data_IF_421755844962
#
_entry.id   IF_421755844962
#
_cell.length_a   1.000
_cell.length_b   1.000
_cell.length_c   1.000
_cell.angle_alpha   90.00
_cell.angle_beta   90.00
_cell.angle_gamma   90.00
#
_symmetry.space_group_name_H-M   'P 1'
#
loop_
_entity.id
_entity.type
_entity.pdbx_description
1 polymer ?
#
# COMPACT_ATOMS: atom_id res chain seq x y z
N UNK A 1 -16.38 2.60 15.59
CA UNK A 1 -15.10 1.75 16.49
C UNK A 1 -15.10 2.86 17.22
N UNK A 2 -14.60 2.96 18.79
CA UNK A 2 -14.14 3.78 19.66
C UNK A 2 -11.85 4.16 18.87
N UNK A 3 -12.72 5.51 19.03
CA UNK A 3 -10.84 5.97 18.35
C UNK A 3 -10.43 6.09 19.27
N UNK A 4 -9.11 5.24 19.44
CA UNK A 4 -7.92 5.07 20.49
C UNK A 4 -6.77 6.33 20.25
N UNK A 5 -6.10 6.90 20.89
CA UNK A 5 -5.36 8.08 21.21
C UNK A 5 -3.76 7.37 20.61
N UNK A 6 -3.67 7.92 20.32
CA UNK A 6 -1.73 6.83 19.63
C UNK A 6 -1.33 7.57 20.66
N UNK A 7 -1.14 6.21 21.21
CA UNK A 7 -0.34 5.84 22.54
C UNK A 7 1.40 5.68 22.18
N UNK A 8 2.11 5.59 23.12
CA UNK A 8 3.69 5.70 22.71
C UNK A 8 3.75 3.68 22.91
N UNK A 9 3.00 3.09 23.28
CA UNK A 9 3.34 1.67 22.70
C UNK A 9 2.63 1.31 21.59
N UNK A 10 1.57 2.18 20.66
CA UNK A 10 1.18 1.78 20.10
C UNK A 10 2.28 2.60 18.24
N UNK A 11 2.98 3.23 19.01
CA UNK A 11 3.73 4.13 18.02
C UNK A 11 4.95 3.09 17.99
N UNK A 12 5.35 2.80 19.08
CA UNK A 12 6.45 1.85 19.41
C UNK A 12 6.23 0.18 18.29
N UNK A 13 4.97 0.13 18.48
CA UNK A 13 4.66 -1.65 17.98
C UNK A 13 4.31 -0.40 16.07
N UNK A 14 4.19 0.34 15.41
CA UNK A 14 3.93 0.80 14.52
C UNK A 14 5.93 0.51 13.84
N UNK A 15 6.38 1.61 14.57
CA UNK A 15 7.87 1.77 14.40
C UNK A 15 8.53 0.09 14.51
N UNK A 16 8.46 -0.78 14.76
CA UNK A 16 9.24 -2.01 14.84
C UNK A 16 8.63 -3.07 13.55
N UNK A 17 7.18 -2.88 13.03
CA UNK A 17 7.11 -3.04 12.00
C UNK A 17 7.30 -2.45 10.99
N UNK A 18 7.48 -1.80 11.07
CA UNK A 18 7.91 -0.82 10.07
C UNK A 18 9.41 -1.07 9.39
N UNK A 19 10.32 -1.23 11.16
CA UNK A 19 11.81 -1.53 10.77
C UNK A 19 12.07 -2.89 10.25
N UNK A 20 10.99 -4.30 10.81
CA UNK A 20 11.50 -5.66 10.26
C UNK A 20 10.98 -5.02 9.10
N UNK A 21 9.72 -4.61 8.21
CA UNK A 21 9.56 -4.64 6.61
C UNK A 21 11.07 -4.48 6.37
N UNK A 22 11.02 -3.22 6.44
CA UNK A 22 12.60 -2.48 6.01
C UNK A 22 13.77 -3.88 5.71
N UNK A 23 14.33 -4.04 7.27
CA UNK A 23 15.16 -5.40 7.58
C UNK A 23 14.80 -6.26 6.38
N UNK A 24 13.70 -6.73 6.09
CA UNK A 24 13.11 -7.80 4.67
C UNK A 24 13.86 -7.26 3.51
N UNK A 25 13.78 -5.90 3.11
CA UNK A 25 13.61 -5.59 1.82
C UNK A 25 15.06 -5.18 1.77
N UNK A 26 16.11 -4.78 2.53
CA UNK A 26 17.19 -4.23 2.72
C UNK A 26 17.95 -5.91 1.99
N UNK A 27 17.83 -7.36 2.82
CA UNK A 27 18.13 -7.96 2.67
C UNK A 27 17.44 -8.96 1.19
N UNK A 28 16.66 -8.28 1.10
CA UNK A 28 16.08 -8.82 -0.97
C UNK A 28 17.02 -8.31 -1.51
N UNK A 29 17.05 -6.46 -1.41
CA UNK A 29 17.68 -5.57 -1.93
C UNK A 29 19.30 -6.58 -2.35
N UNK A 30 20.28 -7.26 -1.65
CA UNK A 30 21.39 -7.55 -1.11
C UNK A 30 21.12 -8.28 -2.11
N UNK A 31 20.18 -9.17 -2.08
CA UNK A 31 20.27 -10.76 -2.95
C UNK A 31 19.88 -10.62 -4.55
N UNK A 32 18.93 -9.45 -4.61
CA UNK A 32 19.22 -9.11 -6.08
C UNK A 32 20.29 -8.85 -6.48
N UNK A 33 21.51 -7.53 -5.82
CA UNK A 33 22.58 -7.63 -6.32
C UNK A 33 23.32 -8.94 -6.73
N UNK A 34 23.24 -9.88 -5.30
CA UNK A 34 23.98 -10.97 -5.85
C UNK A 34 23.50 -12.02 -7.02
N UNK A 35 22.19 -11.59 -7.80
CA UNK A 35 22.20 -12.13 -9.20
C UNK A 35 21.05 -13.19 -8.38
N UNK A 36 20.38 -13.25 -7.37
CA UNK A 36 19.74 -14.35 -6.72
C UNK A 36 18.32 -14.46 -7.27
N UNK A 37 18.02 -13.91 -7.98
CA UNK A 37 16.57 -13.26 -8.54
C UNK A 37 16.94 -12.88 -10.19
N UNK A 38 15.94 -13.36 -10.84
CA UNK A 38 16.21 -13.30 -12.42
C UNK A 38 14.74 -12.81 -12.69
N UNK A 39 13.48 -12.08 -11.72
CA UNK A 39 12.47 -11.38 -12.25
C UNK A 39 12.58 -10.36 -11.26
N UNK A 40 11.88 -9.16 -12.25
CA UNK A 40 12.23 -8.10 -11.24
C UNK A 40 11.10 -8.04 -10.05
N UNK A 41 11.95 -7.53 -8.94
CA UNK A 41 10.89 -7.41 -7.57
C UNK A 41 11.10 -6.19 -7.02
N UNK A 42 9.25 -6.03 -6.56
CA UNK A 42 8.97 -4.43 -6.33
C UNK A 42 9.11 -4.16 -4.69
N UNK A 43 10.51 -3.63 -4.16
CA UNK A 43 10.50 -3.46 -2.85
C UNK A 43 9.98 -2.25 -2.30
N UNK A 44 9.45 -2.28 -1.26
CA UNK A 44 8.63 -0.77 -0.64
C UNK A 44 9.30 -0.42 0.41
N UNK A 45 10.33 -0.37 0.11
CA UNK A 45 11.17 0.59 1.43
C UNK A 45 10.76 1.79 1.17
N UNK A 46 10.97 2.65 1.97
CA UNK A 46 10.37 4.13 1.86
C UNK A 46 8.64 4.02 2.44
N UNK A 47 8.18 2.98 1.92
CA UNK A 47 6.84 2.93 2.11
C UNK A 47 6.33 2.41 3.47
N UNK A 48 6.93 1.93 4.30
CA UNK A 48 6.10 1.09 5.51
C UNK A 48 5.57 1.35 6.37
N UNK A 49 5.87 2.90 6.81
CA UNK A 49 4.87 3.51 7.39
C UNK A 49 3.46 3.20 7.23
N UNK A 50 3.24 3.32 6.37
CA UNK A 50 1.96 3.22 5.37
C UNK A 50 0.72 1.96 5.94
N UNK A 51 1.50 1.07 5.61
CA UNK A 51 0.78 -0.37 6.02
C UNK A 51 0.92 -0.69 7.60
N UNK A 52 2.18 -0.44 8.17
CA UNK A 52 2.30 -0.77 9.85
C UNK A 52 1.58 0.72 10.08
N UNK A 53 0.92 1.51 9.94
CA UNK A 53 0.26 2.66 10.57
C UNK A 53 -1.49 1.81 10.23
N UNK A 54 -1.68 1.04 9.27
CA UNK A 54 -3.25 0.90 9.17
C UNK A 54 -3.37 -0.57 9.62
N UNK A 55 -2.33 -1.54 9.50
CA UNK A 55 -2.43 -2.89 10.49
C UNK A 55 -2.22 -2.44 11.59
N UNK A 56 -2.09 -1.83 12.52
CA UNK A 56 -2.39 -1.26 13.80
C UNK A 56 -3.45 -0.43 14.12
N UNK A 57 -4.04 0.21 12.95
CA UNK A 57 -4.97 0.86 13.31
C UNK A 57 -6.85 -0.30 13.30
N UNK A 58 -6.71 -0.80 12.89
CA UNK A 58 -7.08 -2.31 11.82
C UNK A 58 -7.30 -2.99 12.71
N UNK A 59 -6.24 -3.80 13.71
CA UNK A 59 -5.91 -4.61 14.22
C UNK A 59 -5.95 -5.92 13.58
N UNK A 60 -5.15 -5.57 12.32
CA UNK A 60 -5.09 -6.66 10.99
C UNK A 60 -6.33 -7.41 10.32
N UNK A 61 -7.45 -6.65 10.77
CA UNK A 61 -8.87 -7.46 10.94
C UNK A 61 -9.77 -7.55 9.15
N UNK A 62 -9.36 -5.87 9.15
CA UNK A 62 -9.61 -5.53 7.75
C UNK A 62 -9.48 -6.09 6.16
N UNK A 63 -10.26 -6.70 5.23
CA UNK A 63 -9.58 -7.12 3.86
C UNK A 63 -8.94 -6.28 3.48
N UNK A 64 -7.70 -6.33 2.91
CA UNK A 64 -6.61 -5.58 2.25
C UNK A 64 -6.61 -5.89 0.57
N UNK A 65 -7.28 -4.74 -0.15
CA UNK A 65 -6.37 -5.09 -1.78
C UNK A 65 -5.29 -4.45 -2.11
N UNK A 66 -4.24 -4.78 -2.26
CA UNK A 66 -2.91 -4.06 -2.57
C UNK A 66 -2.21 -4.49 -3.98
N UNK A 67 -1.69 -3.61 -4.08
CA UNK A 67 -1.13 -3.34 -5.82
C UNK A 67 0.32 -3.80 -5.42
N UNK A 68 0.81 -4.06 -6.45
CA UNK A 68 2.34 -4.49 -7.07
C UNK A 68 3.67 -4.62 -5.88
N UNK A 69 3.84 -3.23 -4.98
CA UNK A 69 4.53 -3.04 -4.15
C UNK A 69 4.01 -3.71 -2.84
N UNK A 70 4.05 -4.61 -2.37
CA UNK A 70 3.16 -5.33 -1.17
C UNK A 70 3.82 -5.66 -0.54
N UNK A 71 5.09 -6.14 -0.48
CA UNK A 71 5.75 -6.94 0.68
C UNK A 71 5.47 -6.50 2.05
N UNK A 72 5.72 -5.02 2.63
CA UNK A 72 5.48 -4.20 3.30
C UNK A 72 3.77 -4.60 4.06
N UNK A 73 3.23 -4.29 3.27
CA UNK A 73 1.78 -4.61 3.37
C UNK A 73 1.25 -5.63 3.87
N UNK A 74 1.76 -6.96 3.44
CA UNK A 74 1.38 -7.85 3.78
C UNK A 74 2.30 -8.50 5.33
N UNK A 75 3.76 -8.21 5.26
CA UNK A 75 4.01 -8.49 6.56
C UNK A 75 3.43 -7.48 7.30
N UNK A 76 2.80 -6.54 7.43
CA UNK A 76 2.31 -5.40 8.31
C UNK A 76 0.89 -5.94 9.10
N UNK A 77 0.31 -6.79 7.91
CA UNK A 77 -0.72 -7.26 8.54
C UNK A 77 -0.72 -9.09 8.53
N UNK A 78 0.59 -9.02 9.20
CA UNK A 78 1.14 -10.64 10.21
C UNK A 78 1.06 -11.82 8.82
N UNK A 79 1.37 -11.40 7.69
CA UNK A 79 1.66 -12.20 6.73
C UNK A 79 3.16 -13.06 7.02
N UNK A 80 3.11 -14.42 6.98
CA UNK A 80 4.20 -15.25 7.46
C UNK A 80 5.77 -14.69 6.14
N UNK A 81 6.67 -14.60 7.00
CA UNK A 81 8.01 -13.96 6.13
C UNK A 81 8.90 -15.11 5.86
N UNK A 82 8.56 -16.32 5.61
CA UNK A 82 8.91 -17.61 5.42
C UNK A 82 8.22 -18.06 4.45
N UNK A 83 6.77 -17.47 4.51
CA UNK A 83 6.04 -17.95 2.95
C UNK A 83 6.11 -16.92 1.92
N UNK A 84 6.68 -15.59 2.23
CA UNK A 84 7.01 -14.97 1.43
C UNK A 84 8.16 -14.67 0.77
N UNK A 85 9.48 -15.25 2.04
CA UNK A 85 10.83 -16.16 0.75
C UNK A 85 10.08 -16.76 -0.24
N UNK A 86 9.79 -17.90 0.06
CA UNK A 86 9.49 -18.82 -0.87
C UNK A 86 8.24 -18.42 -1.79
N UNK A 87 7.97 -17.39 -1.79
CA UNK A 87 7.21 -16.80 -2.92
C UNK A 87 8.06 -16.22 -3.92
N UNK A 88 8.95 -15.66 -3.16
CA UNK A 88 10.16 -14.84 -3.67
C UNK A 88 10.66 -15.60 -4.66
N UNK A 89 11.33 -16.96 -4.51
CA UNK A 89 11.82 -18.21 -5.10
C UNK A 89 10.95 -18.83 -5.59
N UNK A 90 9.84 -18.71 -5.99
CA UNK A 90 8.83 -19.72 -6.96
C UNK A 90 8.51 -20.63 -6.36
N UNK A 91 8.66 -21.17 -5.03
CA UNK A 91 8.08 -22.26 -4.47
C UNK A 91 6.65 -22.50 -3.82
N UNK A 92 6.36 -23.63 -4.44
CA UNK A 92 4.73 -24.06 -3.95
C UNK A 92 4.66 -24.09 -2.53
N UNK A 93 5.63 -23.46 -1.53
CA UNK A 93 5.36 -23.36 0.19
C UNK A 93 4.81 -21.81 0.16
N UNK A 94 5.26 -20.83 -0.78
CA UNK A 94 4.98 -19.66 -1.18
C UNK A 94 3.44 -18.90 -0.66
N UNK A 95 2.93 -17.60 -0.21
CA UNK A 95 1.91 -17.55 -0.13
C UNK A 95 1.45 -17.79 -1.22
N UNK A 96 1.66 -17.69 -2.54
CA UNK A 96 0.67 -17.60 -3.72
C UNK A 96 1.31 -18.87 -4.54
N UNK A 97 1.65 -20.50 -3.81
CA UNK A 97 2.22 -21.25 -4.50
C UNK A 97 3.47 -21.11 -5.08
N UNK A 98 4.31 -19.87 -5.35
CA UNK A 98 5.40 -19.55 -6.14
C UNK A 98 4.72 -18.91 -7.43
N UNK A 99 3.94 -18.57 -7.61
CA UNK A 99 2.75 -18.02 -8.94
C UNK A 99 2.48 -16.60 -8.77
N UNK A 100 2.57 -15.68 -7.70
CA UNK A 100 2.91 -14.41 -7.46
C UNK A 100 3.16 -13.90 -7.84
N UNK A 101 4.73 -14.36 -6.85
CA UNK A 101 5.91 -13.62 -7.33
C UNK A 101 5.90 -12.62 -5.85
N UNK A 102 6.74 -10.99 -6.75
CA UNK A 102 6.70 -9.88 -5.96
C UNK A 102 5.52 -9.48 -6.41
N UNK A 103 5.02 -8.97 -7.18
CA UNK A 103 4.07 -8.60 -8.00
C UNK A 103 2.62 -8.94 -7.63
N UNK A 104 2.42 -10.19 -6.85
CA UNK A 104 0.99 -10.49 -7.28
C UNK A 104 0.76 -11.02 -5.77
N UNK A 105 0.93 -10.66 -4.52
CA UNK A 105 0.86 -11.41 -3.25
C UNK A 105 -0.43 -11.40 -3.07
N UNK A 106 -0.97 -12.44 -2.40
CA UNK A 106 -2.10 -12.76 -2.00
C UNK A 106 -2.13 -13.72 -0.90
N UNK A 107 -2.70 -13.68 0.27
CA UNK A 107 -2.99 -14.68 1.29
C UNK A 107 -4.64 -14.33 2.05
N UNK A 108 -4.94 -15.73 2.07
CA UNK A 108 -6.45 -15.59 2.23
C UNK A 108 -6.41 -15.73 4.31
N UNK A 109 -5.00 -15.96 5.01
CA UNK A 109 -4.65 -15.57 5.85
C UNK A 109 -4.81 -14.46 6.37
N UNK A 110 -4.38 -13.75 6.24
CA UNK A 110 -4.57 -11.94 6.56
C UNK A 110 -5.35 -11.44 5.56
N UNK A 111 -6.53 -12.24 4.53
CA UNK A 111 -7.35 -11.71 3.96
C UNK A 111 -6.87 -10.43 2.85
N UNK A 112 -5.68 -10.80 2.37
CA UNK A 112 -5.28 -10.14 1.17
C UNK A 112 -5.32 -10.61 0.28
N UNK A 113 -5.61 -9.64 -0.59
CA UNK A 113 -5.94 -9.84 -2.22
C UNK A 113 -5.16 -8.98 -3.36
N UNK A 114 -3.84 -9.54 -4.18
CA UNK A 114 -3.15 -8.78 -5.06
C UNK A 114 -4.12 -8.49 -6.21
N UNK A 115 -3.20 -7.79 -6.75
CA UNK A 115 -3.86 -7.32 -8.48
C UNK A 115 -2.94 -8.33 -9.42
N UNK A 116 -3.93 -8.31 -10.58
CA UNK A 116 -3.65 -8.95 -11.61
C UNK A 116 -2.66 -8.82 -12.58
N UNK A 117 -1.95 -7.43 -12.56
CA UNK A 117 -0.92 -6.95 -13.49
C UNK A 117 -1.22 -5.86 -14.04
N UNK A 118 -2.94 -5.39 -14.29
CA UNK A 118 -3.12 -3.84 -14.25
C UNK A 118 -2.94 -3.43 -13.36
N UNK A 119 -2.32 -1.87 -13.80
CA UNK A 119 -1.98 -0.93 -12.31
C UNK A 119 -3.41 -0.40 -11.93
N UNK A 120 -3.92 -0.74 -10.41
CA UNK A 120 -5.25 -0.21 -10.30
C UNK A 120 -6.34 -0.91 -9.89
N UNK A 121 -6.34 -2.08 -10.80
CA UNK A 121 -7.39 -3.26 -10.81
C UNK A 121 -8.19 -3.72 -9.81
N UNK A 122 -7.03 -3.90 -8.61
CA UNK A 122 -7.92 -4.02 -7.34
C UNK A 122 -8.76 -3.24 -6.84
N UNK A 123 -8.41 -1.94 -7.04
CA UNK A 123 -9.38 -0.91 -6.85
C UNK A 123 -10.94 -0.84 -6.78
N UNK A 124 -11.57 -1.00 -7.96
CA UNK A 124 -12.87 -1.75 -8.23
C UNK A 124 -13.61 -2.90 -8.16
N UNK A 125 -12.08 -3.79 -7.81
CA UNK A 125 -12.44 -5.09 -7.17
C UNK A 125 -12.70 -4.76 -5.81
N UNK A 126 -12.15 -4.29 -5.30
CA UNK A 126 -12.85 -3.58 -3.54
C UNK A 126 -13.32 -3.07 -3.47
N UNK A 127 -13.77 -2.16 -4.30
CA UNK A 127 -15.63 -1.70 -4.15
C UNK A 127 -16.55 -2.39 -4.40
N UNK A 128 -16.38 -3.61 -5.30
CA UNK A 128 -17.38 -4.68 -5.61
C UNK A 128 -17.76 -5.51 -4.34
N UNK A 129 -16.29 -5.87 -3.63
CA UNK A 129 -16.03 -6.67 -2.69
C UNK A 129 -17.27 -5.57 -1.37
N UNK A 130 -16.51 -4.81 -0.90
CA UNK A 130 -17.19 -4.30 0.09
C UNK A 130 -18.88 -3.64 -0.51
N UNK A 131 -19.49 -3.28 -2.02
CA UNK A 131 -20.53 -3.64 -2.14
C UNK A 131 -21.15 -4.74 -1.48
N UNK A 132 -20.87 -5.70 -1.72
CA UNK A 132 -21.56 -6.65 -1.55
C UNK A 132 -21.81 -7.64 -0.34
N UNK A 133 -20.75 -7.28 0.32
CA UNK A 133 -20.03 -7.85 1.88
C UNK A 133 -20.37 -6.78 2.88
N UNK A 134 -20.74 -5.31 2.78
CA UNK A 134 -21.24 -4.57 3.47
C UNK A 134 -19.75 -4.11 4.41
N UNK A 135 -18.93 -4.71 4.14
CA UNK A 135 -17.92 -4.66 5.14
C UNK A 135 -16.89 -3.59 4.65
N UNK A 136 -15.80 -2.87 5.58
CA UNK A 136 -15.24 -1.56 5.33
C UNK A 136 -13.52 -3.13 4.83
N UNK A 137 -13.38 -2.05 3.10
CA UNK A 137 -11.82 -2.47 2.94
C UNK A 137 -11.21 -1.71 2.86
N UNK A 138 -9.77 -1.86 2.86
CA UNK A 138 -8.55 -0.72 2.38
C UNK A 138 -8.14 -1.59 1.25
N UNK A 139 -8.10 -0.53 -0.10
CA UNK A 139 -7.74 -0.55 -1.16
C UNK A 139 -6.25 0.06 -1.36
N UNK A 140 -5.15 -0.64 -1.64
CA UNK A 140 -3.91 0.85 -1.97
C UNK A 140 -3.19 0.69 -3.38
N UNK A 141 -2.96 1.81 -3.75
CA UNK A 141 -2.71 2.29 -4.84
C UNK A 141 -1.67 3.34 -5.49
N UNK A 142 -0.86 3.03 -6.32
CA UNK A 142 0.76 3.83 -6.38
C UNK A 142 -0.35 4.92 -7.06
N UNK A 143 0.32 6.62 -7.02
CA UNK A 143 -0.09 7.61 -7.24
C UNK A 143 -0.72 7.48 -9.23
N UNK A 144 0.09 7.06 -9.98
CA UNK A 144 -0.02 6.95 -11.26
C UNK A 144 -1.07 5.85 -11.69
N UNK A 145 -1.19 4.94 -10.74
CA UNK A 145 -2.18 3.77 -10.89
C UNK A 145 -3.96 4.52 -10.76
N UNK A 146 -3.36 5.55 -9.47
CA UNK A 146 -4.91 6.16 -9.10
C UNK A 146 -5.28 6.98 -10.45
N UNK A 147 -4.45 7.62 -11.42
CA UNK A 147 -5.29 7.79 -12.43
C UNK A 147 -5.79 7.60 -13.54
N UNK A 148 -5.96 5.57 -13.33
CA UNK A 148 -6.64 5.05 -14.48
C UNK A 148 -8.25 5.44 -14.36
N UNK A 149 -8.51 5.59 -15.84
CA UNK A 149 -10.50 5.38 -15.79
C UNK A 149 -11.54 4.82 -14.95
N UNK A 150 -10.79 3.58 -14.77
CA UNK A 150 -11.70 2.58 -13.97
C UNK A 150 -11.44 2.91 -12.17
N UNK A 151 -9.92 3.04 -12.10
CA UNK A 151 -10.03 3.01 -10.78
C UNK A 151 -10.79 4.81 -10.39
N UNK A 152 -10.75 6.14 -10.96
CA UNK A 152 -11.32 7.07 -10.55
C UNK A 152 -12.90 6.39 -10.66
N UNK A 153 -13.75 5.84 -11.94
CA UNK A 153 -14.79 5.60 -12.07
C UNK A 153 -15.34 4.99 -10.70
N UNK A 154 -14.63 3.57 -10.20
CA UNK A 154 -14.88 3.31 -9.11
C UNK A 154 -14.60 4.15 -7.66
N UNK A 155 -14.09 5.02 -7.46
CA UNK A 155 -14.12 5.70 -6.57
C UNK A 155 -15.31 7.11 -6.63
N UNK A 156 -15.44 7.35 -7.50
CA UNK A 156 -16.56 8.08 -7.65
C UNK A 156 -17.77 7.06 -7.67
N UNK A 157 -17.85 6.21 -8.05
CA UNK A 157 -19.29 4.85 -7.56
C UNK A 157 -19.33 4.82 -6.07
N UNK A 158 -18.51 4.63 -5.50
CA UNK A 158 -18.25 4.34 -4.20
C UNK A 158 -19.07 5.12 -3.14
N UNK A 159 -18.47 6.86 -3.69
CA UNK A 159 -18.69 8.28 -3.15
C UNK A 159 -20.40 8.02 -3.33
N UNK A 160 -21.14 7.92 -4.88
CA UNK A 160 -22.42 7.85 -4.93
C UNK A 160 -22.83 6.94 -3.98
N UNK A 161 -22.44 5.47 -3.95
CA UNK A 161 -23.22 4.30 -3.22
C UNK A 161 -22.45 4.48 -1.69
N UNK A 162 -22.16 5.33 -1.11
CA UNK A 162 -21.49 5.44 0.34
C UNK A 162 -20.98 4.36 0.28
N UNK A 163 -20.03 3.45 -0.25
CA UNK A 163 -19.43 2.18 -0.12
C UNK A 163 -18.47 1.84 0.79
N UNK A 164 -18.49 1.49 1.94
CA UNK A 164 -17.06 1.31 2.65
C UNK A 164 -15.75 0.85 2.71
N UNK A 165 -15.18 1.77 1.43
CA UNK A 165 -13.65 1.60 0.90
C UNK A 165 -12.78 2.72 1.98
N UNK A 166 -11.62 2.74 2.15
CA UNK A 166 -10.67 3.47 2.40
C UNK A 166 -9.52 3.26 1.24
N UNK A 167 -9.72 4.05 0.36
CA UNK A 167 -8.73 4.44 -0.63
C UNK A 167 -7.54 5.03 -0.23
N UNK A 168 -6.09 4.35 -0.17
CA UNK A 168 -4.69 4.81 0.03
C UNK A 168 -4.15 5.00 -1.45
N UNK A 169 -3.55 6.04 -1.38
CA UNK A 169 -2.72 6.32 -2.30
C UNK A 169 -1.51 6.72 -2.14
N UNK A 170 -0.56 5.51 -2.08
CA UNK A 170 0.96 5.80 -1.91
C UNK A 170 1.16 7.11 -2.87
N UNK A 171 1.68 8.26 -2.74
CA UNK A 171 2.31 9.25 -3.58
C UNK A 171 3.48 9.64 -3.49
N UNK A 172 5.06 8.51 -4.40
CA UNK A 172 5.99 8.88 -4.45
C UNK A 172 6.26 9.76 -5.82
N UNK A 173 5.17 10.59 -6.51
CA UNK A 173 5.56 11.17 -7.75
C UNK A 173 5.94 10.63 -8.99
N UNK A 174 5.79 9.15 -8.61
CA UNK A 174 6.66 8.69 -9.93
C UNK A 174 5.96 7.32 -11.03
N UNK A 175 5.62 7.67 -11.54
CA UNK A 175 5.19 6.36 -12.85
C UNK A 175 6.93 5.85 -13.48
N UNK A 176 6.83 4.66 -12.55
CA UNK A 176 8.07 3.90 -13.14
C UNK A 176 9.34 4.93 -12.51
N UNK A 177 9.33 6.02 -13.65
CA UNK A 177 10.97 7.00 -13.37
C UNK A 177 9.69 8.50 -14.41
N UNK A 178 8.55 8.40 -14.84
CA UNK A 178 7.77 9.70 -15.05
C UNK A 178 7.54 10.44 -13.85
N UNK A 179 7.59 11.53 -13.39
CA UNK A 179 6.94 12.74 -12.66
C UNK A 179 5.79 12.96 -12.23
N UNK A 180 4.84 12.90 -11.76
CA UNK A 180 3.29 13.31 -11.51
C UNK A 180 3.20 14.54 -12.10
N UNK A 181 3.72 15.95 -12.72
CA UNK A 181 3.89 17.35 -12.86
C UNK A 181 3.80 16.69 -14.48
N UNK A 182 4.53 15.41 -15.05
CA UNK A 182 3.86 15.11 -16.84
C UNK A 182 2.62 14.54 -16.51
N UNK A 183 2.23 14.25 -16.08
CA UNK A 183 1.17 13.45 -16.05
C UNK A 183 -0.44 14.13 -15.82
N UNK A 184 0.42 14.93 -14.79
CA UNK A 184 -1.28 15.93 -14.60
C UNK A 184 -1.19 16.86 -13.30
N UNK A 185 -1.93 18.24 -13.45
CA UNK A 185 -1.94 19.43 -12.24
C UNK A 185 -2.81 19.63 -11.93
N UNK A 186 -3.24 18.50 -11.13
CA UNK A 186 -4.72 18.23 -9.88
C UNK A 186 -4.02 17.13 -9.13
N UNK A 187 -4.96 17.19 -7.67
CA UNK A 187 -4.35 16.39 -6.98
C UNK A 187 -5.54 15.32 -6.61
N UNK A 188 -5.09 14.33 -6.30
CA UNK A 188 -6.60 12.86 -6.25
C UNK A 188 -7.31 13.50 -5.48
N UNK A 189 -6.71 14.20 -3.86
CA UNK A 189 -7.71 14.52 -2.41
C UNK A 189 -8.76 15.38 -3.29
N UNK A 190 -8.37 16.27 -4.33
CA UNK A 190 -9.64 17.00 -4.77
C UNK A 190 -10.58 16.78 -5.56
N UNK A 191 -10.06 15.75 -6.28
CA UNK A 191 -10.89 14.30 -7.12
C UNK A 191 -11.73 13.86 -6.23
N UNK A 192 -11.35 13.23 -4.94
CA UNK A 192 -11.99 12.30 -4.35
C UNK A 192 -13.25 13.24 -4.01
N UNK A 193 -12.65 14.25 -3.10
CA UNK A 193 -13.78 15.41 -2.71
C UNK A 193 -15.04 15.76 -3.87
N UNK A 194 -14.71 15.82 -4.92
CA UNK A 194 -15.72 16.20 -5.53
C UNK A 194 -16.71 14.93 -6.21
N UNK A 195 -16.30 14.19 -5.83
CA UNK A 195 -17.05 12.79 -5.73
C UNK A 195 -18.02 12.67 -4.74
N UNK A 196 -17.95 13.50 -3.74
CA UNK A 196 -18.39 12.94 -2.37
C UNK A 196 -17.65 11.67 -1.34
N UNK A 197 -16.36 11.84 -1.85
CA UNK A 197 -15.20 10.62 -0.56
C UNK A 197 -15.05 11.88 -0.17
N UNK A 198 -14.72 11.33 1.30
CA UNK A 198 -13.96 12.18 2.61
C UNK A 198 -12.29 12.14 1.90
N UNK A 199 -11.00 13.21 1.96
CA UNK A 199 -10.52 12.71 1.42
C UNK A 199 -9.30 13.66 2.15
N UNK A 200 -7.94 13.14 2.50
CA UNK A 200 -7.02 13.98 3.04
C UNK A 200 -5.65 13.67 2.21
N UNK A 201 -4.94 14.84 1.95
CA UNK A 201 -3.22 14.74 1.46
C UNK A 201 -2.47 15.05 3.23
N UNK A 202 -1.78 13.82 3.20
CA UNK A 202 -1.02 13.70 4.17
C UNK A 202 0.23 13.31 4.11
N UNK A 203 1.25 13.47 4.93
CA UNK A 203 2.62 12.76 5.06
C UNK A 203 2.20 11.14 5.06
N UNK A 204 3.32 10.74 5.08
CA UNK A 204 3.68 9.28 5.24
C UNK A 204 4.23 8.98 7.20
N UNK A 205 4.01 10.03 8.06
CA UNK A 205 4.21 10.51 9.21
C UNK A 205 3.07 9.59 10.30
N UNK A 206 3.20 8.37 11.13
CA UNK A 206 2.17 7.51 11.70
C UNK A 206 1.48 8.61 12.20
N UNK A 207 1.37 9.49 12.58
CA UNK A 207 0.77 10.82 13.64
C UNK A 207 -0.72 11.35 12.56
N UNK A 208 0.01 11.94 11.77
CA UNK A 208 -0.76 12.08 10.59
C UNK A 208 -1.84 11.07 10.14
N UNK A 209 -1.25 10.13 9.40
CA UNK A 209 -1.99 8.65 9.17
C UNK A 209 -3.51 8.51 10.43
N UNK A 210 -2.83 8.57 11.63
CA UNK A 210 -3.60 7.66 12.64
C UNK A 210 -4.95 8.92 12.28
N UNK A 211 -4.12 10.29 12.73
CA UNK A 211 -5.24 11.63 12.64
C UNK A 211 -5.83 11.57 11.30
N UNK A 212 -5.77 11.40 10.49
CA UNK A 212 -6.63 11.60 9.24
C UNK A 212 -7.47 10.32 9.45
N UNK A 213 -7.45 8.68 9.66
CA UNK A 213 -8.20 8.34 9.88
C UNK A 213 -9.24 8.58 10.85
N UNK A 214 -8.70 8.87 12.11
CA UNK A 214 -9.50 9.33 12.85
C UNK A 214 -10.61 10.64 12.52
N UNK A 215 -10.20 10.99 11.46
CA UNK A 215 -11.14 12.32 11.42
C UNK A 215 -12.23 12.36 9.67
N UNK A 216 -11.68 10.96 9.48
CA UNK A 216 -12.61 10.99 8.03
C UNK A 216 -13.66 9.50 8.20
N UNK A 217 -15.01 9.41 7.35
CA UNK A 217 -16.04 8.99 7.58
C UNK A 217 -15.84 8.20 6.00
N UNK A 218 -15.63 6.50 5.84
CA UNK A 218 -16.29 6.05 4.62
C UNK A 218 -17.14 6.12 3.95
N UNK A 219 -17.11 6.58 2.49
CA UNK A 219 -15.86 6.40 1.81
C UNK A 219 -14.72 7.21 1.83
N UNK A 220 -13.61 6.88 2.14
CA UNK A 220 -12.42 8.01 2.56
C UNK A 220 -11.51 8.06 1.61
N UNK A 221 -10.37 8.82 0.93
CA UNK A 221 -9.31 8.92 0.50
C UNK A 221 -7.99 9.54 0.98
N UNK A 222 -6.85 8.84 1.46
CA UNK A 222 -6.01 9.39 2.03
C UNK A 222 -5.08 9.30 0.72
N UNK A 223 -4.64 10.43 0.30
CA UNK A 223 -3.01 10.36 -0.39
C UNK A 223 -2.13 11.13 -0.09
N UNK A 224 -1.36 9.93 0.65
CA UNK A 224 -0.13 9.95 1.58
C UNK A 224 1.16 10.11 0.61
N UNK A 225 1.73 11.18 0.84
CA UNK A 225 3.42 11.48 -0.02
C UNK A 225 4.38 10.63 0.92
N UNK A 226 4.99 9.77 -0.20
CA UNK A 226 5.92 8.97 0.74
C UNK A 226 7.62 9.44 -0.54
N UNK A 227 8.14 8.39 -0.53
CA UNK A 227 9.35 8.06 -0.58
C UNK A 227 9.75 7.06 -1.10
N UNK A 228 10.19 6.58 -2.23
CA UNK A 228 9.93 5.19 -2.80
C UNK A 228 11.94 5.43 -3.02
N UNK A 229 12.67 4.83 -2.29
CA UNK A 229 14.30 4.63 -1.73
C UNK A 229 15.00 4.18 -2.70
N UNK A 230 14.57 2.98 -3.44
CA UNK A 230 14.91 1.74 -4.51
C UNK A 230 13.98 2.13 -5.73
N UNK A 231 14.67 1.40 -6.71
CA UNK A 231 14.62 1.86 -8.03
C UNK A 231 13.21 1.14 -7.95
N UNK A 232 12.36 1.42 -9.22
CA UNK A 232 11.16 0.76 -9.79
C UNK A 232 10.82 -0.64 -9.30
N UNK A 233 11.85 -0.99 -10.06
CA UNK A 233 11.87 -2.64 -9.82
C UNK A 233 13.15 -3.55 -10.11
N UNK A 234 13.69 -4.10 -9.20
CA UNK A 234 14.85 -4.59 -8.93
C UNK A 234 16.08 -3.92 -8.09
N UNK A 235 17.12 -3.78 -8.19
CA UNK A 235 18.36 -3.79 -7.57
C UNK A 235 18.90 -2.28 -7.73
N UNK A 236 18.05 -1.67 -8.26
CA UNK A 236 18.68 -0.51 -8.63
C UNK A 236 18.17 0.77 -7.23
N UNK A 237 18.99 1.94 -7.18
CA UNK A 237 18.55 3.23 -6.38
C UNK A 237 17.88 4.04 -7.03
N UNK A 238 17.01 5.02 -6.82
CA UNK A 238 16.55 6.11 -7.39
C UNK A 238 17.30 6.97 -7.21
N UNK A 239 17.78 8.33 -8.64
CA UNK A 239 18.79 8.93 -8.73
C UNK A 239 18.80 10.23 -7.83
N UNK A 240 17.27 10.24 -7.08
CA UNK A 240 17.05 11.26 -6.07
C UNK A 240 17.34 11.49 -4.89
N UNK A 241 18.32 12.48 -4.27
CA UNK A 241 17.92 12.47 -2.50
C UNK A 241 16.67 12.34 -2.02
N UNK A 242 16.64 10.86 -1.08
CA UNK A 242 15.31 10.97 -0.86
C UNK A 242 15.21 11.04 1.02
N UNK A 243 14.39 11.23 1.65
CA UNK A 243 14.60 11.22 2.97
C UNK A 243 14.18 9.78 3.66
N UNK A 244 15.14 9.48 4.30
CA UNK A 244 14.23 7.80 5.14
C UNK A 244 14.15 8.14 6.20
N UNK A 245 12.94 8.31 6.24
CA UNK A 245 11.90 8.26 7.89
C UNK A 245 12.33 7.52 8.89
N UNK A 246 12.95 5.98 8.41
CA UNK A 246 13.05 5.21 9.73
C UNK A 246 14.41 5.60 9.96
N UNK A 247 15.11 6.26 9.69
CA UNK A 247 16.52 6.74 10.23
C UNK A 247 16.84 8.44 10.82
N UNK A 248 15.74 8.63 11.11
CA UNK A 248 15.44 10.07 11.48
C UNK A 248 14.74 9.74 12.97
#
# INVERSE_FOLDING_TARGET
>A
MARTSLTDSIRQSIFTTAARSRAFEEKVFDLIKQGQFKYPLYLSAGEEYIPATLSEYFSCTIPIFAQHRAHSTYLSFGGCIDELIDELLGRASGCCKGMGGSASIQSKSIKMFGHDGLMGTQVPIAVGYAFTTKQPVITICGDAAAEEDYVMSAIAWAGTHKIPVLFVVTDNNLSILTEKKCRRNWEMDSFARSVNVNARNISDDPVEIWNALNSVELPALLNIKTDRLFWHAGAGIDEYTKTDRLLI
#
